data_IF_411650609848
#
_entry.id   IF_411650609848
#
_cell.length_a   1.000
_cell.length_b   1.000
_cell.length_c   1.000
_cell.angle_alpha   90.00
_cell.angle_beta   90.00
_cell.angle_gamma   90.00
#
_symmetry.space_group_name_H-M   'P 1'
#
loop_
_entity.id
_entity.type
_entity.pdbx_description
1 polymer ?
#
# COMPACT_ATOMS: atom_id res chain seq x y z
N UNK A 1 -69.63 19.95 -1.77
CA UNK A 1 -68.62 20.33 -0.31
C UNK A 1 -67.70 18.54 -0.46
N UNK A 2 -66.13 19.00 -0.30
CA UNK A 2 -65.50 17.77 -0.24
C UNK A 2 -65.71 17.05 1.34
N UNK A 3 -65.74 15.75 1.73
CA UNK A 3 -65.99 15.25 2.87
C UNK A 3 -64.51 15.23 3.50
N UNK A 4 -64.86 16.28 5.17
CA UNK A 4 -63.60 16.51 5.84
C UNK A 4 -62.91 14.54 6.41
N UNK A 5 -63.79 13.70 6.07
CA UNK A 5 -62.91 12.44 6.29
C UNK A 5 -61.95 12.28 5.13
N UNK A 6 -62.15 12.20 4.11
CA UNK A 6 -61.48 11.92 3.20
C UNK A 6 -60.36 13.41 2.77
N UNK A 7 -60.22 14.45 3.45
CA UNK A 7 -59.03 15.34 3.20
C UNK A 7 -58.48 14.69 4.47
N UNK A 8 -58.40 14.61 6.03
CA UNK A 8 -58.01 13.69 7.13
C UNK A 8 -57.28 13.10 6.70
N UNK A 9 -58.11 11.57 6.49
CA UNK A 9 -57.43 10.49 5.63
C UNK A 9 -56.04 10.77 4.55
N UNK A 10 -56.37 11.16 3.53
CA UNK A 10 -55.40 11.85 2.82
C UNK A 10 -54.28 12.42 3.09
N UNK A 11 -54.24 13.54 4.41
CA UNK A 11 -53.50 13.93 5.37
C UNK A 11 -52.70 13.08 5.79
N UNK A 12 -53.08 11.82 6.52
CA UNK A 12 -52.52 11.07 7.72
C UNK A 12 -51.85 9.99 6.37
N UNK A 13 -52.35 9.81 5.18
CA UNK A 13 -51.52 9.16 4.19
C UNK A 13 -50.32 9.59 3.56
N UNK A 14 -50.35 10.89 3.38
CA UNK A 14 -49.04 11.76 2.63
C UNK A 14 -48.39 11.55 3.92
N UNK A 15 -48.36 12.19 5.37
CA UNK A 15 -47.61 11.97 6.50
C UNK A 15 -46.75 10.89 6.53
N UNK A 16 -47.70 9.59 6.64
CA UNK A 16 -46.68 8.09 6.36
C UNK A 16 -45.95 7.98 5.46
N UNK A 17 -46.15 8.60 4.49
CA UNK A 17 -45.83 8.45 3.19
C UNK A 17 -44.24 9.50 3.55
N UNK A 18 -44.44 10.45 3.69
CA UNK A 18 -43.21 11.02 4.11
C UNK A 18 -42.31 10.68 5.04
N UNK A 19 -43.05 10.54 5.79
CA UNK A 19 -42.40 9.29 7.16
C UNK A 19 -41.45 8.49 6.50
N UNK A 20 -41.95 7.89 6.04
CA UNK A 20 -41.72 6.71 5.70
C UNK A 20 -40.12 6.69 4.35
N UNK A 21 -40.03 8.08 3.93
CA UNK A 21 -39.38 8.54 2.54
C UNK A 21 -38.40 8.83 3.37
N UNK A 22 -37.99 9.90 4.31
CA UNK A 22 -37.14 10.24 5.21
C UNK A 22 -36.59 9.19 6.25
N UNK A 23 -37.30 8.10 6.64
CA UNK A 23 -37.22 6.74 7.18
C UNK A 23 -35.63 6.02 6.36
N UNK A 24 -36.14 5.81 5.02
CA UNK A 24 -35.71 5.55 3.74
C UNK A 24 -34.01 6.36 3.38
N UNK A 25 -34.48 7.54 3.52
CA UNK A 25 -33.50 8.27 2.72
C UNK A 25 -32.48 8.62 4.43
N UNK A 26 -32.24 8.22 5.27
CA UNK A 26 -31.44 8.16 6.78
C UNK A 26 -31.16 7.04 6.59
N UNK A 27 -31.77 5.87 6.48
CA UNK A 27 -31.30 4.49 6.40
C UNK A 27 -30.10 4.53 4.96
N UNK A 28 -30.70 5.06 4.30
CA UNK A 28 -29.61 5.01 2.79
C UNK A 28 -28.27 5.90 3.09
N UNK A 29 -28.47 7.14 3.22
CA UNK A 29 -27.26 7.81 4.15
C UNK A 29 -26.35 7.02 5.29
N UNK A 30 -26.85 6.47 5.99
CA UNK A 30 -25.94 5.67 7.00
C UNK A 30 -25.52 4.62 6.37
N UNK A 31 -26.44 3.49 5.21
CA UNK A 31 -25.23 2.60 4.89
C UNK A 31 -24.23 3.42 3.91
N UNK A 32 -24.55 4.42 3.00
CA UNK A 32 -23.25 5.00 2.27
C UNK A 32 -22.35 5.58 3.10
N UNK A 33 -22.54 5.65 4.38
CA UNK A 33 -21.67 6.53 5.78
C UNK A 33 -20.64 5.21 6.04
N UNK A 34 -21.48 4.01 6.48
CA UNK A 34 -20.74 2.87 6.43
C UNK A 34 -20.01 2.39 5.58
N UNK A 35 -20.45 2.53 4.53
CA UNK A 35 -19.36 2.08 3.04
C UNK A 35 -18.68 2.51 3.40
N UNK A 36 -18.45 3.96 2.87
CA UNK A 36 -17.10 4.62 2.92
C UNK A 36 -16.29 4.67 4.24
N UNK A 37 -16.83 4.42 5.25
CA UNK A 37 -16.16 3.95 6.72
C UNK A 37 -14.61 2.70 6.43
N UNK A 38 -15.84 1.67 5.67
CA UNK A 38 -15.23 0.09 5.75
C UNK A 38 -14.25 0.46 4.55
N UNK A 39 -14.62 1.29 3.44
CA UNK A 39 -13.70 1.48 2.24
C UNK A 39 -12.57 1.98 2.64
N UNK A 40 -12.52 3.09 3.51
CA UNK A 40 -11.31 4.08 3.96
C UNK A 40 -10.57 3.16 4.83
N UNK A 41 -11.03 2.16 5.88
CA UNK A 41 -10.48 1.49 6.71
C UNK A 41 -9.86 0.02 5.57
N UNK A 42 -10.06 -0.37 5.06
CA UNK A 42 -9.77 -1.30 3.95
C UNK A 42 -8.81 -0.46 3.56
N UNK A 43 -8.93 0.21 2.74
CA UNK A 43 -7.47 0.97 2.11
C UNK A 43 -6.03 1.48 3.04
N UNK A 44 -6.01 1.77 3.94
CA UNK A 44 -5.72 1.75 5.12
C UNK A 44 -5.15 0.58 5.58
N UNK A 45 -5.79 -0.59 5.36
CA UNK A 45 -4.87 -1.60 6.40
C UNK A 45 -4.14 -2.09 4.62
N UNK A 46 -4.70 -2.16 3.34
CA UNK A 46 -4.40 -2.42 2.48
C UNK A 46 -2.72 -1.75 2.13
N UNK A 47 -2.52 -0.68 2.25
CA UNK A 47 -1.83 0.57 2.19
C UNK A 47 -0.59 0.02 3.51
N UNK A 48 -0.94 -0.31 4.73
CA UNK A 48 -0.06 -1.26 5.50
C UNK A 48 0.34 -2.59 5.15
N UNK A 49 -0.13 -3.57 4.71
CA UNK A 49 -0.08 -4.87 3.61
C UNK A 49 -0.30 -5.41 4.78
N UNK A 50 -1.52 -5.60 5.56
CA UNK A 50 -2.47 -5.77 6.16
C UNK A 50 -3.96 -6.31 6.24
N UNK A 51 -4.33 -5.76 4.64
CA UNK A 51 -5.79 -5.81 4.09
C UNK A 51 -6.28 -7.25 4.14
N UNK A 52 -5.49 -8.43 4.41
CA UNK A 52 -6.22 -9.67 4.54
C UNK A 52 -6.27 -10.13 5.63
N UNK A 53 -5.80 -8.90 6.42
CA UNK A 53 -6.22 -9.87 8.62
C UNK A 53 -7.97 -9.80 8.74
N UNK A 54 -8.55 -8.73 7.90
CA UNK A 54 -10.15 -8.62 8.36
C UNK A 54 -10.99 -10.48 7.64
N UNK A 55 -10.40 -10.67 6.49
CA UNK A 55 -10.82 -11.69 6.49
C UNK A 55 -10.30 -13.33 7.22
N UNK A 56 -8.62 -13.02 6.99
CA UNK A 56 -8.05 -13.70 8.42
C UNK A 56 -9.21 -14.52 9.64
N UNK A 57 -9.41 -13.47 9.83
CA UNK A 57 -10.14 -13.87 11.43
C UNK A 57 -11.30 -14.75 11.24
N UNK A 58 -12.19 -14.70 10.09
CA UNK A 58 -13.31 -15.73 9.54
C UNK A 58 -12.61 -16.87 9.11
N UNK A 59 -11.67 -16.90 8.40
CA UNK A 59 -11.30 -17.88 7.67
C UNK A 59 -10.83 -18.87 8.77
N UNK A 60 -9.81 -18.27 9.66
CA UNK A 60 -9.07 -19.49 10.50
C UNK A 60 -10.05 -20.08 11.66
N UNK A 61 -11.62 -19.78 11.69
CA UNK A 61 -12.68 -20.12 12.27
C UNK A 61 -13.67 -21.25 11.38
N UNK A 62 -14.16 -20.68 10.46
CA UNK A 62 -14.81 -21.03 9.56
C UNK A 62 -14.39 -22.23 8.24
N UNK A 63 -13.58 -21.91 8.03
CA UNK A 63 -12.87 -22.74 6.46
C UNK A 63 -12.00 -23.80 6.73
N UNK A 64 -11.46 -23.80 7.67
CA UNK A 64 -10.18 -24.59 8.40
C UNK A 64 -10.50 -25.63 9.03
N UNK A 65 -12.22 -25.80 9.57
CA UNK A 65 -12.80 -26.67 10.49
C UNK A 65 -13.33 -28.19 10.03
N UNK A 66 -13.85 -28.18 8.81
CA UNK A 66 -14.45 -29.56 8.12
C UNK A 66 -15.40 -30.35 9.50
N UNK A 67 -15.62 -31.03 9.52
CA UNK A 67 -16.64 -32.04 10.24
C UNK A 67 -16.43 -31.37 11.62
N UNK A 68 -15.02 -30.87 12.37
CA UNK A 68 -14.17 -30.45 13.03
C UNK A 68 -14.90 -29.60 13.88
N UNK A 69 -15.42 -28.52 12.80
CA UNK A 69 -16.17 -27.57 13.34
C UNK A 69 -17.74 -27.29 13.66
N UNK A 70 -17.87 -28.79 13.47
CA UNK A 70 -19.30 -29.09 14.33
C UNK A 70 -18.64 -29.65 15.90
N UNK A 71 -18.08 -30.30 15.81
CA UNK A 71 -17.08 -30.56 17.57
C UNK A 71 -17.07 -29.64 18.22
N UNK A 72 -16.41 -28.06 17.47
CA UNK A 72 -16.58 -27.31 18.89
C UNK A 72 -17.75 -26.06 19.16
N UNK A 73 -18.76 -26.75 18.41
CA UNK A 73 -19.88 -26.37 18.82
C UNK A 73 -20.59 -27.04 19.69
N UNK A 74 -20.13 -28.25 20.42
CA UNK A 74 -20.45 -28.58 21.61
C UNK A 74 -20.10 -28.00 22.75
N UNK A 75 -21.19 -27.85 23.53
CA UNK A 75 -21.02 -27.21 25.23
C UNK A 75 -19.96 -27.05 25.60
N UNK A 76 -18.94 -28.20 25.74
CA UNK A 76 -18.03 -28.69 26.50
C UNK A 76 -16.97 -28.46 25.24
N UNK A 77 -16.96 -27.98 24.05
CA UNK A 77 -15.57 -27.74 23.51
C UNK A 77 -15.72 -26.15 23.02
N UNK A 78 -16.89 -25.65 22.89
CA UNK A 78 -17.16 -24.15 22.89
C UNK A 78 -15.83 -23.05 23.74
N UNK A 79 -16.01 -23.62 24.82
CA UNK A 79 -14.87 -22.67 25.88
C UNK A 79 -13.78 -22.51 25.30
N UNK A 80 -12.99 -23.51 24.70
CA UNK A 80 -11.70 -23.85 23.74
C UNK A 80 -11.47 -23.28 22.70
N UNK A 81 -13.09 -23.01 21.86
CA UNK A 81 -12.82 -21.91 20.71
C UNK A 81 -13.06 -20.73 21.52
N UNK A 82 -13.57 -20.30 22.11
CA UNK A 82 -13.74 -18.92 22.21
C UNK A 82 -12.37 -18.85 23.18
N UNK A 83 -11.90 -19.15 23.59
CA UNK A 83 -10.39 -18.57 24.45
C UNK A 83 -9.38 -18.62 23.23
N UNK A 84 -9.17 -19.32 22.37
CA UNK A 84 -8.27 -19.41 21.15
C UNK A 84 -8.73 -18.23 19.98
N UNK A 85 -10.14 -18.01 19.91
CA UNK A 85 -10.64 -16.49 18.93
C UNK A 85 -10.03 -15.37 19.95
N UNK A 86 -10.21 -15.59 21.51
CA UNK A 86 -10.05 -14.19 21.93
C UNK A 86 -8.27 -14.25 21.18
N UNK A 87 -7.52 -14.90 21.85
CA UNK A 87 -6.06 -15.07 22.00
C UNK A 87 -5.49 -14.33 20.57
N UNK A 88 -6.11 -15.33 19.62
CA UNK A 88 -5.85 -14.95 18.31
C UNK A 88 -6.20 -13.58 17.98
N UNK A 89 -7.49 -12.61 18.14
CA UNK A 89 -7.57 -11.55 17.55
C UNK A 89 -7.23 -10.48 18.30
N UNK A 90 -6.87 -10.54 19.81
CA UNK A 90 -5.82 -10.10 20.08
C UNK A 90 -3.97 -9.79 19.68
N UNK A 91 -3.58 -10.90 19.17
CA UNK A 91 -2.56 -11.48 18.35
C UNK A 91 -2.84 -9.98 16.67
N UNK A 92 -3.86 -10.12 16.48
CA UNK A 92 -3.98 -9.65 15.23
C UNK A 92 -3.88 -8.41 15.60
N UNK A 93 -4.60 -7.61 16.65
CA UNK A 93 -5.02 -6.39 16.75
C UNK A 93 -3.76 -6.32 17.21
N UNK A 94 -2.63 -6.56 17.73
CA UNK A 94 -1.68 -6.06 18.26
C UNK A 94 -0.43 -5.79 16.88
N UNK A 95 -0.84 -6.86 15.63
CA UNK A 95 -0.29 -6.66 14.58
C UNK A 95 -0.67 -5.88 13.78
N UNK A 96 -2.02 -5.48 13.63
CA UNK A 96 -2.32 -4.28 12.56
C UNK A 96 -2.08 -3.01 13.40
N UNK A 97 -1.92 -2.54 14.52
CA UNK A 97 -1.78 -1.54 15.49
C UNK A 97 0.19 -1.32 14.49
N UNK A 98 0.42 -2.28 14.84
CA UNK A 98 2.09 -1.91 14.74
C UNK A 98 2.37 -1.87 13.26
N UNK A 99 1.98 -3.02 12.30
CA UNK A 99 1.60 -2.55 10.70
C UNK A 99 1.10 -1.20 10.19
N UNK A 100 0.31 -0.81 11.42
CA UNK A 100 -0.22 0.81 10.74
C UNK A 100 0.36 2.22 10.81
N UNK A 101 1.33 1.89 12.21
CA UNK A 101 2.40 2.49 12.60
C UNK A 101 3.63 2.70 11.76
N UNK A 102 3.77 1.74 11.35
CA UNK A 102 5.22 1.18 10.51
C UNK A 102 4.82 1.91 8.63
N UNK A 103 3.14 1.60 8.48
CA UNK A 103 3.10 2.04 7.38
C UNK A 103 2.87 3.44 7.42
N UNK A 104 2.53 3.88 8.66
CA UNK A 104 2.62 5.58 8.95
C UNK A 104 3.86 5.99 8.19
N UNK A 105 4.94 5.62 8.95
CA UNK A 105 6.10 6.24 8.97
C UNK A 105 6.35 5.79 7.24
N UNK A 106 5.92 4.86 6.45
CA UNK A 106 6.19 4.68 5.35
C UNK A 106 5.91 6.02 4.47
N UNK A 107 4.52 5.99 5.22
CA UNK A 107 4.21 7.12 3.87
C UNK A 107 4.72 8.32 4.22
N UNK A 108 5.24 9.00 5.73
CA UNK A 108 5.91 10.21 6.10
C UNK A 108 7.20 10.05 5.52
N UNK A 109 8.46 9.13 5.67
CA UNK A 109 9.25 9.37 4.68
C UNK A 109 9.08 9.34 2.89
N UNK A 110 8.24 8.65 1.98
CA UNK A 110 7.84 9.12 1.20
C UNK A 110 7.28 10.52 0.58
N UNK A 111 6.51 10.95 1.08
CA UNK A 111 6.01 12.10 1.64
C UNK A 111 7.28 13.19 1.42
N UNK A 112 8.22 12.91 2.74
CA UNK A 112 9.21 14.12 2.89
C UNK A 112 10.41 14.20 2.04
N UNK A 113 10.81 12.73 1.47
CA UNK A 113 11.45 12.63 -0.04
C UNK A 113 10.89 13.09 -0.99
N UNK A 114 9.97 13.13 -1.28
CA UNK A 114 9.31 13.61 -1.98
C UNK A 114 9.23 15.05 -2.41
N UNK A 115 8.89 15.93 -1.06
CA UNK A 115 8.87 17.09 -0.93
C UNK A 115 10.38 17.77 -1.23
N UNK A 116 11.48 17.18 -0.06
CA UNK A 116 12.72 17.55 0.07
C UNK A 116 13.56 17.46 -2.08
N UNK A 117 13.00 16.30 -2.87
CA UNK A 117 13.30 16.26 -4.38
C UNK A 117 13.07 17.10 -4.99
N UNK A 118 11.17 17.68 -4.58
CA UNK A 118 10.43 18.70 -5.67
C UNK A 118 11.40 19.89 -4.99
N UNK A 119 11.59 20.23 -4.09
CA UNK A 119 12.34 21.76 -3.78
C UNK A 119 14.28 21.79 -4.50
N UNK A 120 14.85 20.54 -4.55
CA UNK A 120 16.08 20.39 -5.04
C UNK A 120 15.94 20.61 -6.59
N UNK A 121 14.59 19.72 -6.77
CA UNK A 121 14.10 19.82 -8.53
C UNK A 121 14.48 21.33 -8.45
N UNK A 122 13.50 21.84 -8.45
CA UNK A 122 13.12 23.64 -8.48
C UNK A 122 13.62 24.40 -8.43
N UNK A 123 14.89 24.46 -7.44
CA UNK A 123 16.13 24.81 -7.18
C UNK A 123 16.79 24.76 -8.42
N UNK A 124 17.58 23.82 -9.06
CA UNK A 124 18.13 23.29 -9.79
C UNK A 124 18.11 23.97 -11.32
N UNK A 125 16.90 24.06 -11.73
CA UNK A 125 15.62 23.91 -12.61
C UNK A 125 15.61 25.96 -12.59
N UNK A 126 15.65 26.59 -11.86
CA UNK A 126 15.34 27.44 -11.45
C UNK A 126 17.03 28.27 -11.49
N UNK A 127 18.14 27.74 -10.93
CA UNK A 127 19.63 28.24 -11.80
C UNK A 127 20.16 27.64 -12.78
N UNK A 128 19.57 26.76 -13.80
CA UNK A 128 19.52 26.78 -15.24
C UNK A 128 19.14 27.69 -15.75
N UNK A 129 17.73 27.89 -15.57
CA UNK A 129 16.82 29.34 -16.34
C UNK A 129 17.75 30.87 -16.19
N UNK A 130 18.36 30.74 -14.54
CA UNK A 130 19.07 32.19 -14.68
C UNK A 130 20.55 32.29 -15.64
N UNK A 131 21.34 31.05 -15.66
CA UNK A 131 22.15 31.04 -16.81
C UNK A 131 21.57 31.31 -18.12
N UNK A 132 20.88 30.85 -18.69
CA UNK A 132 20.33 30.83 -20.27
C UNK A 132 19.42 32.02 -20.07
N UNK A 133 19.22 33.28 -18.87
CA UNK A 133 18.43 33.80 -19.00
C UNK A 133 19.28 35.08 -19.48
N UNK A 134 20.76 34.93 -18.46
CA UNK A 134 21.81 35.96 -18.31
C UNK A 134 22.54 35.66 -20.04
N UNK A 135 22.70 34.69 -20.67
CA UNK A 135 22.77 34.41 -22.45
C UNK A 135 22.17 35.17 -23.18
N UNK A 136 20.59 35.24 -22.78
CA UNK A 136 19.84 35.64 -23.82
C UNK A 136 20.03 37.09 -23.61
N UNK A 137 20.15 37.58 -22.74
CA UNK A 137 20.31 38.96 -22.25
C UNK A 137 21.43 40.06 -22.79
N UNK A 138 23.09 38.96 -22.69
CA UNK A 138 24.13 39.47 -23.17
C UNK A 138 23.68 39.82 -24.91
N UNK A 139 22.86 37.96 -25.46
CA UNK A 139 22.73 38.25 -27.38
C UNK A 139 22.23 39.88 -27.24
N UNK A 140 20.84 39.72 -26.67
CA UNK A 140 20.08 40.94 -26.67
C UNK A 140 20.55 42.56 -26.63
N UNK A 141 21.53 42.97 -25.21
CA UNK A 141 22.47 44.07 -25.62
C UNK A 141 23.02 43.81 -26.62
N UNK A 142 23.89 43.52 -27.21
CA UNK A 142 25.33 42.91 -27.98
C UNK A 142 24.36 43.40 -29.23
N UNK A 143 22.42 42.81 -29.97
CA UNK A 143 22.14 43.11 -30.93
C UNK A 143 21.96 44.78 -30.98
N UNK A 144 21.31 45.28 -29.45
CA UNK A 144 20.69 46.70 -29.28
C UNK A 144 21.74 47.44 -29.95
N UNK A 145 23.11 47.16 -28.97
CA UNK A 145 24.58 47.86 -28.78
C UNK A 145 24.77 48.27 -30.48
N UNK A 146 24.28 47.34 -31.04
CA UNK A 146 24.91 46.81 -32.81
C UNK A 146 24.10 48.04 -33.81
N UNK A 147 22.72 48.09 -33.48
CA UNK A 147 21.96 49.03 -34.14
C UNK A 147 22.01 48.36 -35.63
N UNK A 148 22.15 49.64 -36.48
CA UNK A 148 21.88 49.84 -38.10
C UNK A 148 23.19 48.96 -38.04
N UNK A 149 24.19 49.36 -37.70
CA UNK A 149 25.63 49.00 -37.92
C UNK A 149 26.17 47.45 -37.98
N UNK A 150 25.19 46.81 -37.58
CA UNK A 150 25.67 45.26 -37.42
C UNK A 150 26.43 44.95 -36.49
N UNK A 151 26.19 43.59 -36.23
CA UNK A 151 27.45 42.77 -35.03
C UNK A 151 28.62 43.15 -35.74
N UNK A 152 29.78 43.28 -34.63
CA UNK A 152 31.25 42.78 -35.23
C UNK A 152 31.47 41.75 -35.15
N UNK A 153 32.94 41.06 -35.63
CA UNK A 153 33.35 39.87 -35.97
C UNK A 153 33.55 39.45 -33.85
N UNK A 154 33.90 40.75 -33.28
CA UNK A 154 34.48 41.06 -31.76
C UNK A 154 33.62 40.45 -30.85
N UNK A 155 32.18 40.66 -31.60
CA UNK A 155 30.96 40.73 -30.85
C UNK A 155 30.43 39.25 -30.91
N UNK A 156 30.39 38.83 -31.58
CA UNK A 156 29.86 37.87 -32.41
C UNK A 156 30.79 36.23 -32.04
N UNK A 157 31.98 36.50 -31.83
CA UNK A 157 33.03 36.09 -30.99
C UNK A 157 32.73 35.71 -29.60
N UNK A 158 32.48 36.93 -29.02
CA UNK A 158 32.26 36.72 -27.31
C UNK A 158 31.02 36.08 -27.50
N UNK A 159 29.84 36.22 -28.08
CA UNK A 159 28.55 35.75 -28.17
C UNK A 159 29.03 33.93 -28.09
N UNK A 160 30.06 33.31 -29.23
CA UNK A 160 30.17 31.88 -29.33
C UNK A 160 30.89 31.50 -28.39
N UNK A 161 31.87 32.25 -27.58
CA UNK A 161 32.65 31.74 -26.61
C UNK A 161 31.54 31.62 -25.17
N UNK A 162 30.73 33.02 -24.98
CA UNK A 162 29.39 33.13 -24.18
C UNK A 162 28.56 31.63 -24.28
N UNK A 163 28.42 31.18 -25.35
CA UNK A 163 27.39 29.57 -25.65
C UNK A 163 28.33 28.81 -25.39
N UNK A 164 29.31 28.89 -25.56
CA UNK A 164 29.97 27.18 -24.88
C UNK A 164 30.54 27.22 -23.74
N UNK A 165 30.58 28.37 -22.84
CA UNK A 165 30.34 29.02 -21.41
C UNK A 165 29.11 28.00 -20.74
N UNK A 166 27.81 28.88 -21.47
CA UNK A 166 26.60 28.71 -20.97
C UNK A 166 26.56 27.12 -20.65
N UNK A 167 26.45 25.84 -22.40
CA UNK A 167 27.20 24.66 -21.98
C UNK A 167 27.83 23.98 -20.76
N UNK A 168 29.40 24.40 -20.68
CA UNK A 168 29.92 23.99 -20.20
C UNK A 168 29.21 23.96 -18.34
N UNK A 169 28.72 25.30 -17.91
CA UNK A 169 27.72 25.54 -16.79
C UNK A 169 27.02 24.68 -16.59
N UNK A 170 25.96 24.62 -17.84
CA UNK A 170 24.69 23.24 -17.60
C UNK A 170 24.86 22.19 -17.67
N UNK A 171 26.11 21.60 -18.18
CA UNK A 171 26.44 20.65 -17.86
C UNK A 171 26.49 19.93 -16.92
N UNK A 172 27.82 20.93 -15.77
CA UNK A 172 28.50 20.91 -14.64
C UNK A 172 27.27 20.89 -13.70
N UNK A 173 26.11 21.95 -13.98
CA UNK A 173 25.04 21.64 -13.20
C UNK A 173 24.08 20.49 -12.90
N UNK A 174 24.13 19.78 -14.32
CA UNK A 174 23.22 18.95 -14.63
C UNK A 174 24.41 17.64 -13.70
N UNK A 175 25.30 17.78 -14.06
CA UNK A 175 26.18 16.49 -13.39
C UNK A 175 26.00 16.52 -11.72
N UNK A 176 26.41 17.96 -11.21
CA UNK A 176 25.79 17.77 -9.62
C UNK A 176 24.53 17.91 -9.13
N UNK A 177 23.67 17.68 -9.97
CA UNK A 177 22.61 17.15 -9.68
C UNK A 177 22.23 16.17 -9.73
N UNK A 178 22.76 15.41 -10.67
CA UNK A 178 22.92 14.01 -10.81
C UNK A 178 23.33 13.20 -9.32
N UNK A 179 24.50 13.33 -8.70
CA UNK A 179 24.84 12.83 -7.46
C UNK A 179 24.52 13.30 -6.49
N UNK A 180 23.79 13.99 -6.54
CA UNK A 180 22.81 15.20 -5.31
C UNK A 180 21.68 14.22 -5.13
N UNK A 181 20.97 13.69 -6.01
CA UNK A 181 19.69 13.19 -6.57
C UNK A 181 19.56 11.89 -6.54
N UNK A 182 21.24 11.01 -6.36
CA UNK A 182 21.35 10.07 -6.47
C UNK A 182 21.42 9.25 -4.80
N UNK A 183 22.29 10.88 -4.05
CA UNK A 183 22.44 10.18 -2.99
C UNK A 183 21.28 10.57 -1.96
N UNK A 184 20.34 11.25 -2.60
CA UNK A 184 18.97 11.87 -1.63
C UNK A 184 17.72 10.20 -1.58
N UNK A 185 18.43 10.02 -3.33
CA UNK A 185 17.18 8.65 -3.54
C UNK A 185 17.78 7.08 -2.55
N UNK A 186 19.08 7.24 -2.61
CA UNK A 186 19.88 6.56 -1.80
C UNK A 186 19.77 6.00 -0.34
N UNK A 187 19.72 7.26 0.01
CA UNK A 187 19.04 8.09 1.42
C UNK A 187 17.73 7.13 1.99
N UNK A 188 16.68 7.45 0.74
CA UNK A 188 15.67 7.25 1.22
C UNK A 188 15.31 5.62 0.52
N UNK A 189 16.06 4.87 -0.30
CA UNK A 189 16.05 3.68 -0.65
C UNK A 189 16.38 2.87 0.88
N UNK A 190 17.58 3.13 1.79
CA UNK A 190 18.21 2.98 2.63
C UNK A 190 16.98 2.66 3.63
N UNK A 191 16.39 4.26 4.53
CA UNK A 191 15.61 4.33 5.12
C UNK A 191 13.84 3.15 4.98
N UNK A 192 13.59 3.29 3.87
CA UNK A 192 12.38 2.63 3.30
C UNK A 192 12.32 1.39 3.29
N UNK A 193 13.52 0.41 2.78
CA UNK A 193 14.31 -0.72 2.69
C UNK A 193 13.92 -1.24 4.58
N UNK A 194 14.62 -0.09 5.14
CA UNK A 194 14.73 -0.73 7.15
C UNK A 194 13.12 -0.77 7.30
N UNK A 195 12.33 0.62 7.18
CA UNK A 195 11.04 -0.10 7.56
C UNK A 195 10.21 -1.30 6.69
N UNK A 196 10.41 -1.04 5.77
CA UNK A 196 9.66 -2.53 4.67
C UNK A 196 10.92 -3.94 5.65
N UNK A 197 11.95 -3.97 5.99
CA UNK A 197 12.22 -4.82 6.73
C UNK A 197 11.25 -5.39 8.21
N UNK A 198 11.59 -3.85 8.53
CA UNK A 198 10.74 -4.10 9.98
C UNK A 198 9.26 -4.36 10.15
N UNK A 199 8.62 -4.43 8.94
CA UNK A 199 7.20 -5.13 8.74
C UNK A 199 7.01 -6.47 8.76
N UNK A 200 7.85 -6.35 7.84
CA UNK A 200 8.33 -8.71 7.52
C UNK A 200 8.81 -8.98 8.52
N UNK A 201 9.30 -8.48 9.40
CA UNK A 201 9.83 -8.85 11.07
C UNK A 201 8.73 -9.22 11.77
N UNK A 202 7.86 -8.00 11.76
CA UNK A 202 6.53 -7.80 12.52
C UNK A 202 5.69 -8.77 12.11
N UNK A 203 5.14 -8.80 10.85
CA UNK A 203 4.71 -10.07 10.04
C UNK A 203 4.96 -11.88 10.29
N UNK A 204 6.27 -11.68 10.08
CA UNK A 204 6.56 -13.25 10.66
C UNK A 204 6.55 -13.13 12.27
N UNK A 205 6.83 -12.67 13.56
CA UNK A 205 6.27 -13.01 14.65
C UNK A 205 4.68 -13.12 14.77
N UNK A 206 4.19 -11.90 14.15
CA UNK A 206 2.92 -12.94 14.24
C UNK A 206 2.27 -13.78 13.86
N UNK A 207 2.51 -14.48 12.51
CA UNK A 207 2.49 -15.58 11.75
C UNK A 207 3.17 -16.93 12.55
N UNK A 208 4.17 -16.91 13.51
CA UNK A 208 4.70 -17.56 14.33
C UNK A 208 3.57 -17.97 15.82
N UNK A 209 3.35 -16.68 16.27
CA UNK A 209 2.83 -16.81 17.42
C UNK A 209 1.54 -17.13 17.18
N UNK A 210 0.57 -17.30 15.75
CA UNK A 210 -0.75 -17.43 15.12
C UNK A 210 -0.75 -19.23 15.06
N UNK A 211 0.82 -19.68 15.09
CA UNK A 211 0.62 -21.37 14.51
C UNK A 211 1.06 -21.78 16.11
N UNK A 212 1.61 -21.19 17.26
CA UNK A 212 1.95 -21.40 18.72
C UNK A 212 0.22 -21.08 19.20
N UNK A 213 -0.23 -20.51 18.58
CA UNK A 213 -2.03 -20.41 19.25
C UNK A 213 -2.53 -21.71 18.79
N UNK A 214 -1.96 -21.88 17.26
CA UNK A 214 -3.18 -23.09 16.84
C UNK A 214 -2.87 -24.67 17.04
N UNK A 215 -1.35 -24.38 17.21
CA UNK A 215 -0.91 -26.06 17.84
C UNK A 215 -1.67 -26.22 19.42
N UNK A 216 -1.54 -24.94 20.05
CA UNK A 216 -1.92 -25.44 21.37
C UNK A 216 -3.51 -25.44 21.58
N UNK A 217 -4.49 -25.09 20.89
CA UNK A 217 -5.97 -25.30 20.57
C UNK A 217 -6.07 -26.60 20.13
N UNK A 218 -5.46 -26.72 19.42
CA UNK A 218 -5.16 -28.31 18.50
C UNK A 218 -5.71 -29.71 19.38
N UNK A 219 -4.09 -29.22 20.11
CA UNK A 219 -3.44 -29.91 21.76
C UNK A 219 -5.33 -29.87 22.82
N UNK A 220 -5.21 -28.85 23.23
CA UNK A 220 -6.21 -28.64 24.10
C UNK A 220 -7.33 -29.83 23.24
N UNK A 221 -7.88 -29.21 22.25
CA UNK A 221 -9.25 -30.04 21.60
C UNK A 221 -8.84 -31.78 21.24
N UNK A 222 -8.02 -31.89 21.11
CA UNK A 222 -7.54 -33.30 21.32
C UNK A 222 -7.82 -34.21 22.39
N UNK A 223 -7.41 -33.34 23.42
CA UNK A 223 -7.19 -33.97 24.42
C UNK A 223 -8.79 -34.31 25.47
N UNK A 224 -9.68 -33.04 24.78
CA UNK A 224 -11.21 -32.97 25.04
C UNK A 224 -11.75 -33.69 24.21
N UNK A 225 -11.64 -33.76 22.95
CA UNK A 225 -12.38 -34.52 22.41
C UNK A 225 -12.34 -35.84 22.65
N UNK A 226 -11.18 -36.43 23.16
CA UNK A 226 -11.02 -37.82 23.54
C UNK A 226 -11.19 -38.16 24.96
N UNK A 227 -11.76 -37.45 25.49
CA UNK A 227 -12.46 -37.64 26.97
C UNK A 227 -13.72 -37.60 26.85
N UNK A 228 -14.73 -36.63 25.13
CA UNK A 228 -15.83 -37.06 25.37
C UNK A 228 -16.16 -38.44 24.43
N UNK A 229 -15.23 -38.63 23.28
CA UNK A 229 -15.09 -39.76 23.41
C UNK A 229 -15.66 -40.89 24.44
N UNK A 230 -14.40 -41.29 25.17
CA UNK A 230 -14.49 -42.20 25.99
C UNK A 230 -15.95 -41.99 26.94
N UNK A 231 -16.01 -40.62 27.52
CA UNK A 231 -17.79 -40.44 28.07
C UNK A 231 -18.87 -41.16 27.11
N UNK A 232 -19.24 -40.56 25.93
CA UNK A 232 -20.09 -41.73 25.01
C UNK A 232 -19.82 -43.01 25.05
N UNK A 233 -18.57 -43.62 24.37
CA UNK A 233 -18.00 -44.96 25.18
C UNK A 233 -19.11 -45.46 26.17
N UNK A 234 -19.01 -44.97 27.25
CA UNK A 234 -19.45 -45.73 28.43
C UNK A 234 -20.49 -45.62 28.32
N UNK A 235 -21.38 -44.15 27.89
CA UNK A 235 -22.88 -44.17 27.62
C UNK A 235 -23.63 -45.40 27.04
N UNK A 236 -22.87 -45.40 25.75
CA UNK A 236 -23.36 -46.65 24.75
C UNK A 236 -23.17 -48.26 25.78
N UNK A 237 -22.16 -48.15 26.69
CA UNK A 237 -22.16 -49.30 27.09
C UNK A 237 -22.81 -49.73 28.44
N UNK A 238 -23.69 -48.58 29.14
CA UNK A 238 -25.12 -48.65 30.22
C UNK A 238 -24.50 -48.05 30.94
N UNK A 239 -23.37 -46.99 31.10
CA UNK A 239 -22.65 -46.77 32.29
C UNK A 239 -23.21 -45.44 32.53
N UNK A 240 -23.80 -44.78 32.21
CA UNK A 240 -23.47 -43.11 32.10
C UNK A 240 -25.19 -42.77 32.13
N UNK A 241 -25.38 -41.24 32.63
CA UNK A 241 -26.47 -40.42 32.48
C UNK A 241 -27.17 -39.67 31.03
N UNK A 242 -28.40 -39.97 30.89
CA UNK A 242 -28.97 -39.79 29.71
C UNK A 242 -28.48 -37.98 29.26
N UNK A 243 -27.30 -37.44 28.83
CA UNK A 243 -27.05 -36.05 28.01
C UNK A 243 -27.35 -36.67 27.06
N UNK A 244 -27.89 -36.14 25.85
CA UNK A 244 -28.37 -36.20 24.76
C UNK A 244 -27.08 -35.05 23.96
N UNK A 245 -26.12 -36.23 23.36
CA UNK A 245 -25.01 -35.88 22.34
C UNK A 245 -25.92 -35.08 20.96
N UNK A 246 -25.67 -34.02 20.13
CA UNK A 246 -26.06 -35.11 18.16
C UNK A 246 -25.61 -36.06 17.68
N UNK A 247 -26.41 -36.48 17.20
CA UNK A 247 -26.05 -37.41 16.33
C UNK A 247 -25.29 -37.43 15.36
N UNK A 248 -24.68 -36.41 14.63
CA UNK A 248 -23.59 -36.27 13.90
C UNK A 248 -22.17 -36.02 14.89
N UNK A 249 -22.19 -35.22 16.35
CA UNK A 249 -21.48 -35.07 16.88
C UNK A 249 -20.67 -37.12 16.99
N UNK A 250 -21.97 -37.23 17.74
CA UNK A 250 -21.72 -38.91 18.31
C UNK A 250 -21.11 -39.81 17.40
N UNK A 251 -21.57 -39.58 15.57
CA UNK A 251 -20.79 -40.55 15.33
C UNK A 251 -19.42 -40.04 14.38
N UNK A 252 -18.66 -38.79 14.84
CA UNK A 252 -17.37 -38.75 14.72
C UNK A 252 -16.97 -39.24 16.10
N UNK A 253 -17.44 -38.92 17.52
CA UNK A 253 -16.73 -39.70 18.94
C UNK A 253 -16.85 -41.70 18.98
N UNK A 254 -17.51 -41.93 18.23
CA UNK A 254 -17.83 -43.69 18.00
C UNK A 254 -16.71 -43.91 17.01
N UNK A 255 -15.38 -43.06 16.44
CA UNK A 255 -14.75 -44.22 15.58
C UNK A 255 -13.10 -42.86 16.46
N UNK A 256 -12.47 -43.52 17.19
CA UNK A 256 -11.37 -42.53 17.46
C UNK A 256 -10.43 -42.48 16.32
N UNK A 257 -10.52 -43.43 15.51
CA UNK A 257 -9.38 -43.40 13.90
C UNK A 257 -9.82 -41.88 13.50
N UNK A 258 -11.22 -41.84 12.81
CA UNK A 258 -11.94 -40.73 12.17
C UNK A 258 -11.43 -39.43 13.10
N UNK A 259 -11.81 -39.62 14.28
CA UNK A 259 -11.78 -37.92 14.90
C UNK A 259 -10.78 -37.36 14.99
N UNK A 260 -9.75 -38.32 15.44
CA UNK A 260 -7.64 -38.23 15.31
C UNK A 260 -7.38 -37.91 14.29
N UNK A 261 -8.05 -38.23 12.83
CA UNK A 261 -7.31 -38.32 11.27
C UNK A 261 -8.32 -36.52 11.27
N UNK A 262 -9.56 -36.15 11.48
CA UNK A 262 -10.26 -35.17 10.85
C UNK A 262 -9.40 -34.49 12.05
N UNK A 263 -8.89 -34.02 12.93
CA UNK A 263 -8.43 -33.27 13.80
C UNK A 263 -7.14 -33.00 13.30
N UNK A 264 -6.05 -33.85 13.08
CA UNK A 264 -5.00 -33.56 12.04
C UNK A 264 -5.21 -32.85 11.06
N UNK A 265 -6.18 -33.13 10.19
CA UNK A 265 -6.33 -32.77 8.91
C UNK A 265 -6.76 -30.89 9.13
N UNK A 266 -7.80 -30.80 9.77
CA UNK A 266 -7.92 -29.45 10.14
C UNK A 266 -7.12 -28.80 10.95
N UNK A 267 -6.09 -29.13 11.54
CA UNK A 267 -4.91 -28.28 12.22
C UNK A 267 -4.03 -28.22 10.92
N UNK A 268 -3.39 -29.04 9.96
CA UNK A 268 -2.65 -29.14 8.74
C UNK A 268 -3.22 -28.00 7.97
N UNK A 269 -4.56 -27.83 7.52
CA UNK A 269 -5.32 -26.83 6.90
C UNK A 269 -5.59 -25.89 7.32
N UNK A 270 -5.30 -25.28 8.64
CA UNK A 270 -4.95 -23.75 9.24
C UNK A 270 -3.60 -23.65 9.40
N UNK A 271 -3.29 -24.37 9.33
CA UNK A 271 -1.42 -23.69 9.33
C UNK A 271 -1.27 -23.93 8.03
N UNK A 272 -1.57 -24.29 6.70
CA UNK A 272 -1.11 -24.41 5.42
C UNK A 272 -1.52 -23.05 4.84
N UNK A 273 -3.02 -22.42 5.30
CA UNK A 273 -3.37 -20.90 5.62
C UNK A 273 -2.56 -20.19 5.84
N UNK A 274 -2.11 -20.17 7.12
CA UNK A 274 -1.64 -19.15 7.92
C UNK A 274 -0.14 -19.37 6.95
N UNK A 275 0.77 -19.87 6.67
CA UNK A 275 1.73 -20.29 5.81
C UNK A 275 1.35 -19.24 4.26
N UNK A 276 0.18 -20.07 3.74
CA UNK A 276 -0.17 -19.44 2.40
C UNK A 276 0.03 -17.91 2.84
N UNK A 277 -1.00 -17.34 3.13
CA UNK A 277 -0.94 -15.82 3.80
C UNK A 277 -0.04 -15.05 4.34
N UNK A 278 1.12 -15.37 4.87
CA UNK A 278 2.32 -14.76 5.43
C UNK A 278 3.20 -14.63 3.90
N UNK A 279 3.14 -15.78 3.37
CA UNK A 279 3.88 -15.35 1.60
C UNK A 279 3.31 -14.59 0.61
N UNK A 280 2.30 -14.89 0.94
CA UNK A 280 1.23 -13.36 0.35
C UNK A 280 1.12 -12.00 0.61
N UNK A 281 1.67 -12.06 1.90
CA UNK A 281 2.05 -10.56 2.57
C UNK A 281 3.56 -10.10 2.29
N UNK A 282 4.14 -11.37 2.25
CA UNK A 282 6.07 -10.45 2.29
C UNK A 282 6.06 -10.80 1.06
N UNK A 283 5.05 -11.37 0.14
CA UNK A 283 5.08 -10.91 -1.73
C UNK A 283 5.09 -9.80 -2.03
N UNK A 284 3.39 -9.21 -1.42
CA UNK A 284 3.30 -7.90 -1.17
C UNK A 284 4.02 -7.08 -0.73
N UNK A 285 4.72 -7.08 0.13
CA UNK A 285 5.98 -6.25 0.64
C UNK A 285 7.23 -6.19 0.16
N UNK A 286 7.48 -6.80 -1.11
CA UNK A 286 8.86 -7.07 -1.60
C UNK A 286 8.55 -6.23 -2.84
N UNK A 287 6.94 -6.47 -3.34
CA UNK A 287 6.75 -6.07 -4.99
C UNK A 287 7.05 -4.70 -4.55
N UNK A 288 6.02 -4.17 -3.33
CA UNK A 288 5.67 -2.64 -3.02
C UNK A 288 7.34 -1.83 -2.83
N UNK A 289 8.06 -2.35 -1.79
CA UNK A 289 9.30 -1.93 -1.73
C UNK A 289 10.37 -1.58 -3.33
N UNK A 290 10.35 -2.99 -4.37
CA UNK A 290 10.87 -2.83 -5.37
C UNK A 290 10.40 -2.15 -6.41
N UNK A 291 8.84 -1.98 -6.02
CA UNK A 291 7.76 -1.59 -7.25
C UNK A 291 8.46 0.60 -7.23
N UNK A 292 8.73 1.05 -6.02
CA UNK A 292 9.31 2.10 -5.68
C UNK A 292 10.24 2.60 -5.96
N UNK A 293 11.28 1.93 -5.54
CA UNK A 293 12.53 2.11 -5.67
C UNK A 293 12.77 2.73 -7.34
N UNK A 294 12.46 1.14 -7.77
CA UNK A 294 12.69 1.12 -9.67
C UNK A 294 12.09 2.10 -10.22
N UNK A 295 10.72 2.77 -9.47
CA UNK A 295 10.15 4.16 -10.45
C UNK A 295 11.09 5.34 -9.96
N UNK A 296 11.70 5.35 -8.79
CA UNK A 296 12.20 6.69 -8.52
C UNK A 296 13.16 7.12 -9.60
N UNK A 297 14.24 5.39 -9.21
CA UNK A 297 15.44 5.75 -9.94
C UNK A 297 15.36 5.71 -11.73
N UNK A 298 14.00 5.00 -11.82
CA UNK A 298 13.57 5.08 -13.42
C UNK A 298 13.53 6.56 -13.91
N UNK A 299 12.86 7.33 -13.02
CA UNK A 299 12.45 8.59 -13.55
C UNK A 299 13.38 9.74 -13.18
N UNK A 300 14.42 9.53 -12.22
CA UNK A 300 15.98 10.55 -12.43
C UNK A 300 16.21 9.78 -13.39
N UNK A 301 16.70 8.68 -14.08
CA UNK A 301 17.50 8.11 -14.96
C UNK A 301 16.80 8.77 -16.19
N UNK A 302 15.82 9.11 -16.70
CA UNK A 302 15.11 9.65 -17.63
C UNK A 302 15.01 11.00 -17.52
N UNK A 303 14.84 11.77 -16.52
CA UNK A 303 14.94 13.61 -16.06
C UNK A 303 16.20 13.79 -16.95
N UNK A 304 17.66 12.76 -16.12
CA UNK A 304 19.13 12.81 -16.75
C UNK A 304 18.94 13.26 -18.10
N UNK A 305 18.72 12.09 -18.79
CA UNK A 305 18.50 12.13 -20.25
C UNK A 305 17.92 12.84 -21.09
N UNK A 306 16.73 13.51 -20.44
CA UNK A 306 16.27 14.60 -20.81
C UNK A 306 16.80 15.98 -20.96
N UNK A 307 17.41 15.98 -20.02
CA UNK A 307 17.90 17.47 -19.67
C UNK A 307 19.41 17.12 -20.21
N UNK A 308 19.97 16.38 -20.38
CA UNK A 308 20.80 16.50 -21.40
C UNK A 308 20.61 16.32 -22.88
N UNK A 309 19.95 15.96 -23.22
CA UNK A 309 19.36 16.07 -24.84
C UNK A 309 19.06 17.52 -24.86
N UNK A 310 18.01 17.99 -23.85
CA UNK A 310 17.61 19.79 -24.10
C UNK A 310 19.06 20.65 -23.72
N UNK A 311 19.91 20.28 -22.91
CA UNK A 311 20.99 21.39 -22.94
C UNK A 311 22.30 21.67 -24.56
N UNK A 312 21.86 20.19 -24.86
CA UNK A 312 22.60 19.82 -26.13
C UNK A 312 21.84 21.17 -27.47
N UNK A 313 20.48 20.52 -27.50
CA UNK A 313 19.74 21.23 -28.66
C UNK A 313 19.30 22.29 -28.73
N UNK A 314 19.87 23.16 -27.17
CA UNK A 314 19.52 24.51 -26.62
C UNK A 314 20.77 25.26 -27.08
N UNK A 315 22.13 24.88 -26.77
CA UNK A 315 23.65 25.12 -27.41
C UNK A 315 23.64 25.22 -28.60
N UNK A 316 23.64 24.26 -29.46
CA UNK A 316 24.55 23.37 -30.17
C UNK A 316 23.09 23.39 -31.60
N UNK A 317 22.01 23.22 -31.62
CA UNK A 317 21.15 24.02 -32.56
C UNK A 317 20.70 25.10 -32.51
N UNK A 318 20.16 25.74 -31.31
CA UNK A 318 19.18 26.29 -31.20
C UNK A 318 20.06 28.03 -31.28
N UNK A 319 20.96 28.27 -30.37
CA UNK A 319 21.65 28.99 -29.79
C UNK A 319 23.01 28.96 -31.56
N UNK A 320 23.54 27.93 -31.60
CA UNK A 320 23.91 27.75 -32.68
C UNK A 320 23.47 28.99 -34.29
N UNK A 321 22.50 27.92 -34.28
CA UNK A 321 21.46 28.53 -35.68
C UNK A 321 20.87 30.10 -35.67
N UNK A 322 21.00 30.67 -33.78
CA UNK A 322 20.99 32.10 -33.75
C UNK A 322 21.54 33.14 -34.37
N UNK A 323 23.00 32.27 -33.95
CA UNK A 323 24.62 32.96 -33.90
C UNK A 323 25.05 33.27 -35.51
N UNK A 324 24.70 31.97 -36.77
CA UNK A 324 24.49 32.06 -37.77
C UNK A 324 23.77 32.92 -38.57
N UNK A 325 22.76 33.37 -38.07
CA UNK A 325 21.65 34.54 -38.50
C UNK A 325 21.99 35.74 -38.18
N UNK A 326 22.68 35.90 -37.32
CA UNK A 326 23.44 37.04 -36.85
C UNK A 326 24.51 37.24 -37.36
N UNK A 327 25.08 36.53 -39.03
CA UNK A 327 26.27 36.77 -39.72
C UNK A 327 27.74 36.06 -38.50
N UNK A 328 27.24 35.18 -37.80
CA UNK A 328 29.03 34.60 -37.06
C UNK A 328 29.38 33.24 -38.07
N UNK A 329 30.67 33.19 -38.24
CA UNK A 329 30.99 32.00 -38.89
C UNK A 329 30.87 30.58 -38.97
N UNK A 330 30.75 30.45 -39.73
CA UNK A 330 30.35 28.88 -39.48
C UNK A 330 31.37 28.35 -39.28
N UNK A 331 31.62 27.76 -37.81
CA UNK A 331 32.70 27.08 -37.86
C UNK A 331 32.93 25.37 -38.77
N UNK A 332 33.82 25.04 -38.79
CA UNK A 332 33.64 23.88 -39.67
C UNK A 332 33.77 22.72 -37.99
N UNK A 333 32.95 21.83 -38.01
CA UNK A 333 33.07 20.64 -37.38
C UNK A 333 34.34 20.30 -37.44
N UNK A 334 35.21 20.06 -35.86
CA UNK A 334 36.24 19.36 -35.66
C UNK A 334 35.73 17.74 -35.43
N UNK A 335 36.29 16.69 -35.72
CA UNK A 335 35.10 15.44 -36.22
C UNK A 335 36.39 15.15 -34.93
#
# INVERSE_FOLDING_TARGET
MVDEQAVQAAKEQYQDRLQEMQEAEAAEEAAEAERQQRAERAAELAAANVGHVDAFRDEMLAEGGGDVGKLRQHASLLPLAQEFQAALNEAIDEYVATALEIGGLKREELSTFSEAFGEAKTEGTAEAQRQIAQYRHLVKRAQHDAGASGLTPSQLGAMQEANGALYEALMDMEMSQVERYGETIGAFESAYEELSKRLQETGSTFFNRARELEGAFTQKLEAAASELAEEEAAREAGSAEDEAVPEEVRTLLGDRETLTNALTQAHDTRVAQLDAREDEARAREVAALKGTIERLQADEYGRNRGAVVEIWNLVHVEHKNELLELGAPAHAEVA
#
